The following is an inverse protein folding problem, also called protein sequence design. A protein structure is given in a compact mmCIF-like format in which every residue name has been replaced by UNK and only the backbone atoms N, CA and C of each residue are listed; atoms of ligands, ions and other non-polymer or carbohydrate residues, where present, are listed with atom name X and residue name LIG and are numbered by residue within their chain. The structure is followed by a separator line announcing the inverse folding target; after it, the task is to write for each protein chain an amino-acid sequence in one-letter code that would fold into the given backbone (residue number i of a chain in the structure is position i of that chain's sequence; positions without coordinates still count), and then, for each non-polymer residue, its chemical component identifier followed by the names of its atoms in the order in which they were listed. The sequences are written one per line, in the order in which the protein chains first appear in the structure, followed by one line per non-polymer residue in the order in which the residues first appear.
data_IF_253085517219
#
_entry.id   IF_253085517219
#
_cell.length_a   1.000
_cell.length_b   1.000
_cell.length_c   1.000
_cell.angle_alpha   90.00
_cell.angle_beta   90.00
_cell.angle_gamma   90.00
#
_symmetry.space_group_name_H-M   'P 1'
#
loop_
_entity.id
_entity.type
_entity.pdbx_description
1 polymer ?
#
# COMPACT_ATOMS: atom_id res chain seq x y z
N UNK A 1 21.17 -6.62 14.29
CA UNK A 1 20.17 -6.11 13.90
C UNK A 1 20.02 -5.34 12.69
N UNK A 2 19.36 -5.28 11.35
CA UNK A 2 19.62 -5.02 10.39
C UNK A 2 18.55 -3.51 10.70
N UNK A 3 19.14 -2.31 11.05
CA UNK A 3 18.66 -1.14 11.45
C UNK A 3 17.82 -1.13 9.62
N UNK A 4 16.60 -1.03 9.39
CA UNK A 4 15.83 -1.10 7.92
C UNK A 4 15.42 0.49 7.82
N UNK A 5 16.21 1.07 6.33
CA UNK A 5 15.86 2.48 6.26
C UNK A 5 13.95 2.67 6.49
N UNK A 6 13.56 3.50 6.85
CA UNK A 6 12.37 3.96 6.91
C UNK A 6 11.88 4.22 5.45
N UNK A 7 10.30 3.10 5.21
CA UNK A 7 9.97 3.39 3.98
C UNK A 7 9.29 5.22 4.25
N UNK A 8 9.95 5.41 2.79
CA UNK A 8 9.52 7.22 2.89
C UNK A 8 8.45 6.82 1.51
N UNK A 9 6.97 7.31 1.66
CA UNK A 9 5.57 7.26 0.93
C UNK A 9 5.54 8.44 0.79
N UNK A 10 5.63 9.45 -0.55
CA UNK A 10 5.06 10.85 -0.73
C UNK A 10 3.35 10.64 -0.31
N UNK A 11 3.46 11.91 0.02
CA UNK A 11 1.98 12.10 0.50
C UNK A 11 0.93 12.10 -0.88
N UNK A 12 1.07 12.08 -1.73
CA UNK A 12 0.24 12.39 -3.04
C UNK A 12 0.50 10.18 -3.46
N UNK A 13 1.21 9.31 -3.23
CA UNK A 13 1.04 7.53 -3.20
C UNK A 13 0.41 7.32 -2.12
N UNK A 14 0.39 8.08 -0.73
CA UNK A 14 -0.67 7.71 0.65
C UNK A 14 -1.94 8.06 -0.17
N UNK A 15 -2.49 9.10 -0.53
CA UNK A 15 -3.76 9.45 -1.02
C UNK A 15 -4.25 8.71 -2.06
N UNK A 16 -3.65 8.26 -2.92
CA UNK A 16 -4.01 7.37 -4.17
C UNK A 16 -4.06 5.37 -3.87
N UNK A 17 -3.18 5.38 -2.71
CA UNK A 17 -3.52 3.96 -1.89
C UNK A 17 -5.06 4.10 -1.62
N UNK A 18 -5.15 5.34 -0.36
CA UNK A 18 -6.18 4.77 0.03
C UNK A 18 -7.46 5.25 -0.76
N UNK A 19 -7.25 5.66 -1.70
CA UNK A 19 -8.13 5.50 -3.27
C UNK A 19 -8.57 4.33 -3.69
N UNK A 20 -7.60 3.48 -3.99
CA UNK A 20 -7.50 2.48 -4.28
C UNK A 20 -8.02 1.46 -3.34
N UNK A 21 -7.80 1.60 -1.94
CA UNK A 21 -8.41 0.66 -0.92
C UNK A 21 -9.92 0.82 -0.83
N UNK A 22 -10.35 1.98 -0.97
CA UNK A 22 -11.58 2.51 -0.88
C UNK A 22 -12.20 1.92 -2.08
N UNK A 23 -11.53 2.08 -3.34
CA UNK A 23 -12.42 1.40 -4.75
C UNK A 23 -12.56 -0.18 -4.13
N UNK A 24 -11.09 -0.47 -3.99
CA UNK A 24 -11.26 -2.32 -4.03
C UNK A 24 -12.53 -2.59 -3.34
N UNK A 25 -12.73 -2.08 -2.08
CA UNK A 25 -13.91 -2.51 -0.58
C UNK A 25 -15.35 -2.06 -1.38
N UNK A 26 -15.45 -1.20 -2.98
CA UNK A 26 -16.94 -0.58 -3.14
C UNK A 26 -17.47 -1.56 -4.24
N UNK A 27 -15.89 -1.94 -4.92
CA UNK A 27 -16.39 -2.82 -6.19
C UNK A 27 -16.80 -4.19 -6.61
N UNK A 28 -17.79 -4.36 -6.76
CA UNK A 28 -18.81 -6.12 -6.30
C UNK A 28 -18.18 -6.91 -7.45
N UNK A 29 -17.50 -6.38 -8.63
CA UNK A 29 -16.83 -7.47 -9.44
C UNK A 29 -15.43 -7.91 -9.32
N UNK A 30 -15.59 -9.26 -9.32
CA UNK A 30 -13.85 -9.57 -8.09
C UNK A 30 -12.79 -9.50 -9.17
N UNK A 31 -13.04 -9.45 -10.78
CA UNK A 31 -11.75 -9.05 -11.93
C UNK A 31 -11.26 -8.11 -11.84
N UNK A 32 -12.02 -6.73 -11.28
CA UNK A 32 -12.11 -5.26 -10.77
C UNK A 32 -11.83 -5.38 -9.91
N UNK A 33 -11.84 -5.96 -8.87
CA UNK A 33 -11.10 -5.56 -7.22
C UNK A 33 -9.95 -6.25 -7.45
N UNK A 34 -9.45 -7.21 -8.41
CA UNK A 34 -7.86 -7.99 -8.14
C UNK A 34 -7.34 -6.62 -8.98
N UNK A 35 -7.79 -5.69 -10.09
CA UNK A 35 -7.09 -5.11 -10.47
C UNK A 35 -6.79 -3.82 -10.08
N UNK A 36 -7.79 -3.61 -9.04
CA UNK A 36 -7.42 -2.43 -8.17
C UNK A 36 -6.24 -3.05 -7.24
N UNK A 37 -6.45 -4.63 -6.66
CA UNK A 37 -5.24 -4.76 -5.61
C UNK A 37 -4.18 -4.77 -6.29
N UNK A 38 -3.67 -5.66 -7.55
CA UNK A 38 -3.04 -5.26 -8.27
C UNK A 38 -2.16 -3.63 -8.70
N UNK A 39 -2.69 -2.81 -8.53
CA UNK A 39 -2.36 -1.46 -8.65
C UNK A 39 -1.59 -1.02 -6.97
N UNK A 40 -2.64 -1.38 -5.82
CA UNK A 40 -2.48 -0.65 -4.77
C UNK A 40 -0.67 -1.53 -4.72
N UNK A 41 -0.85 -2.61 -4.63
CA UNK A 41 0.49 -3.08 -4.62
C UNK A 41 1.71 -3.03 -5.02
N UNK A 42 1.61 -2.88 -6.52
CA UNK A 42 2.60 -2.06 -7.33
C UNK A 42 2.99 -0.45 -7.21
N UNK A 43 2.06 0.06 -6.32
CA UNK A 43 2.71 1.40 -5.51
C UNK A 43 3.75 1.05 -4.20
N UNK A 44 2.96 0.06 -3.56
CA UNK A 44 3.80 -0.13 -2.55
C UNK A 44 5.27 -0.60 -3.22
N UNK A 45 5.60 -1.29 -3.73
CA UNK A 45 6.37 -1.53 -3.74
C UNK A 45 7.69 -0.80 -4.64
N UNK A 46 6.82 0.21 -5.41
CA UNK A 46 7.69 1.19 -5.76
C UNK A 46 8.53 2.18 -4.19
N UNK A 47 7.95 1.95 -3.62
CA UNK A 47 8.33 2.96 -2.42
C UNK A 47 9.29 1.95 -1.85
N UNK A 48 9.52 0.37 -1.68
CA UNK A 48 10.16 -0.22 -0.80
C UNK A 48 11.52 -0.77 -1.57
N UNK A 49 12.74 -1.01 -0.57
CA UNK A 49 14.03 -1.38 -1.19
C UNK A 49 13.30 -2.60 -1.90
N UNK A 50 14.68 -2.55 -2.87
CA UNK A 50 14.61 -4.43 -3.41
C UNK A 50 14.34 -5.60 -2.97
N UNK A 51 13.78 -6.53 -2.91
CA UNK A 51 13.98 -7.68 -2.46
C UNK A 51 13.13 -7.54 -1.08
N UNK A 52 12.43 -6.38 -0.77
CA UNK A 52 11.67 -6.61 0.24
C UNK A 52 10.51 -7.46 -0.07
N UNK A 53 10.24 -8.55 0.89
CA UNK A 53 9.30 -9.23 0.95
C UNK A 53 7.92 -8.55 2.48
N UNK A 54 6.56 -7.84 2.11
CA UNK A 54 6.54 -7.61 2.82
C UNK A 54 5.80 -8.37 3.98
N UNK A 55 6.15 -8.36 5.38
CA UNK A 55 5.60 -9.22 5.90
C UNK A 55 4.08 -8.41 6.56
N UNK A 56 2.66 -9.42 6.71
CA UNK A 56 1.72 -8.96 7.23
C UNK A 56 1.83 -7.47 8.37
N UNK A 57 2.63 -7.66 9.25
CA UNK A 57 2.73 -6.62 10.14
C UNK A 57 3.45 -5.15 9.55
N UNK A 58 4.19 -5.12 8.68
CA UNK A 58 4.10 -4.12 8.01
C UNK A 58 3.43 -3.41 6.99
N UNK A 59 2.69 -4.13 6.43
CA UNK A 59 1.55 -4.03 5.48
C UNK A 59 0.13 -3.47 6.76
N UNK A 60 0.57 -3.90 7.85
CA UNK A 60 -0.93 -3.14 9.14
C UNK A 60 -0.12 -1.97 9.35
N UNK A 61 1.11 -1.88 9.75
CA UNK A 61 1.76 -0.54 10.32
C UNK A 61 1.59 0.52 8.77
N UNK A 62 1.80 -0.07 7.88
CA UNK A 62 2.25 0.85 6.32
C UNK A 62 0.51 1.85 6.33
N UNK A 63 -0.42 0.98 6.21
CA UNK A 63 -1.95 0.98 5.92
C UNK A 63 -2.47 2.48 7.34
N UNK A 64 -2.17 1.60 8.78
CA UNK A 64 -2.36 2.35 9.69
C UNK A 64 -1.86 3.86 9.60
N UNK A 65 -0.81 4.16 9.24
CA UNK A 65 0.45 5.61 8.98
C UNK A 65 -0.40 6.23 7.35
N UNK A 66 -1.00 5.88 6.70
CA UNK A 66 -1.38 6.13 5.03
C UNK A 66 -2.73 6.17 5.89
N UNK A 67 -3.50 6.25 6.99
CA UNK A 67 -4.88 6.18 7.28
C UNK A 67 -4.88 7.73 8.18
N UNK A 68 -3.69 7.62 8.89
CA UNK A 68 -3.28 8.72 10.02
C UNK A 68 -2.99 10.39 9.04
N UNK A 69 -2.50 9.90 7.63
CA UNK A 69 -2.33 11.33 7.05
C UNK A 69 -3.92 11.59 5.99
N UNK A 70 -4.76 10.67 6.12
CA UNK A 70 -5.69 11.31 5.65
C UNK A 70 -7.12 11.83 6.48
#
# INVERSE_FOLDING_TARGET
MLKRKPIEIPPEAARQFVADMQAYHAEPDDNRRDEIAVRARHMLLDYMPDGTRLRLTEVTELFDRLRKLS
#
